data_IF_905276614251
#
_entry.id   IF_905276614251
#
_cell.length_a   1.000
_cell.length_b   1.000
_cell.length_c   1.000
_cell.angle_alpha   90.00
_cell.angle_beta   90.00
_cell.angle_gamma   90.00
#
_symmetry.space_group_name_H-M   'P 1'
#
loop_
_entity.id
_entity.type
_entity.pdbx_description
1 polymer ?
#
# COMPACT_ATOMS: atom_id res chain seq x y z
N UNK A 1 58.96 -14.40 -18.41
CA UNK A 1 58.17 -13.97 -17.29
C UNK A 1 57.57 -12.66 -17.97
N UNK A 2 55.69 -13.57 -18.12
CA UNK A 2 54.81 -12.52 -18.96
C UNK A 2 53.06 -12.82 -18.36
N UNK A 3 53.05 -11.85 -17.11
CA UNK A 3 51.89 -11.96 -16.77
C UNK A 3 50.28 -11.32 -17.71
N UNK A 4 49.79 -12.62 -17.45
CA UNK A 4 48.23 -12.38 -18.64
C UNK A 4 47.70 -11.76 -17.48
N UNK A 5 47.38 -10.81 -17.73
CA UNK A 5 46.21 -9.97 -17.29
C UNK A 5 44.84 -10.09 -17.89
N UNK A 6 43.88 -11.19 -17.13
CA UNK A 6 42.80 -11.79 -17.59
C UNK A 6 41.80 -10.60 -16.77
N UNK A 7 41.10 -9.65 -17.82
CA UNK A 7 40.32 -8.78 -17.56
C UNK A 7 38.75 -9.23 -17.59
N UNK A 8 38.46 -9.43 -16.70
CA UNK A 8 36.34 -9.55 -16.37
C UNK A 8 35.60 -8.47 -16.89
N UNK A 9 34.95 -8.59 -17.79
CA UNK A 9 34.21 -7.72 -18.39
C UNK A 9 32.97 -8.05 -17.69
N UNK A 10 33.06 -7.50 -16.58
CA UNK A 10 31.36 -7.25 -15.74
C UNK A 10 30.63 -6.50 -16.81
N UNK A 11 29.12 -7.39 -17.57
CA UNK A 11 28.62 -7.25 -18.76
C UNK A 11 27.21 -6.57 -17.46
N UNK A 12 27.15 -5.51 -16.87
CA UNK A 12 25.97 -5.55 -16.08
C UNK A 12 24.85 -4.96 -16.89
N UNK A 13 23.78 -5.95 -17.22
CA UNK A 13 23.01 -5.67 -17.69
C UNK A 13 21.80 -5.12 -16.75
N UNK A 14 22.16 -3.83 -16.73
CA UNK A 14 20.98 -2.63 -16.04
C UNK A 14 19.66 -3.32 -17.04
N UNK A 15 18.52 -3.32 -15.87
CA UNK A 15 17.23 -3.46 -16.64
C UNK A 15 16.91 -2.15 -16.12
N UNK A 16 16.58 -1.31 -17.29
CA UNK A 16 15.92 -0.25 -17.58
C UNK A 16 13.94 -0.76 -17.31
N UNK A 17 13.55 -0.55 -15.81
CA UNK A 17 12.13 -0.37 -16.16
C UNK A 17 11.68 0.30 -17.16
N UNK A 18 11.47 -0.02 -18.32
CA UNK A 18 10.52 0.77 -19.11
C UNK A 18 9.03 1.26 -18.32
N UNK A 19 9.10 2.56 -18.39
CA UNK A 19 7.76 3.02 -17.92
C UNK A 19 7.34 2.34 -19.35
N UNK A 20 5.83 1.53 -19.10
CA UNK A 20 5.05 1.13 -19.83
C UNK A 20 3.97 2.11 -20.62
N UNK A 21 4.16 2.62 -21.55
CA UNK A 21 3.24 3.45 -22.21
C UNK A 21 1.86 3.26 -22.12
N UNK A 22 1.75 4.61 -21.00
CA UNK A 22 0.15 4.78 -20.99
C UNK A 22 -0.75 4.55 -22.07
N UNK A 23 -0.05 5.04 -23.16
CA UNK A 23 -0.88 5.12 -24.70
C UNK A 23 -1.28 3.64 -25.61
N UNK A 24 -0.87 2.25 -24.20
CA UNK A 24 -1.43 1.00 -24.95
C UNK A 24 -2.60 0.34 -24.31
N UNK A 25 -3.30 1.27 -23.01
CA UNK A 25 -3.92 0.23 -22.11
C UNK A 25 -5.64 1.10 -22.47
N UNK A 26 -5.62 2.12 -22.45
CA UNK A 26 -6.78 2.74 -23.43
C UNK A 26 -7.43 2.43 -24.10
N UNK A 27 -7.04 1.73 -25.49
CA UNK A 27 -6.74 0.91 -27.03
C UNK A 27 -8.04 -0.14 -26.24
N UNK A 28 -7.80 -1.14 -25.52
CA UNK A 28 -7.53 -2.77 -25.22
C UNK A 28 -8.99 -2.40 -24.46
N UNK A 29 -9.79 -3.21 -25.10
CA UNK A 29 -11.26 -3.67 -24.39
C UNK A 29 -10.91 -3.98 -23.35
N UNK A 30 -12.35 -4.27 -22.51
CA UNK A 30 -12.15 -4.48 -20.67
C UNK A 30 -11.81 -6.03 -20.58
N UNK A 31 -12.32 -7.05 -21.82
CA UNK A 31 -11.69 -8.26 -22.02
C UNK A 31 -10.43 -8.44 -21.58
N UNK A 32 -9.71 -7.92 -23.11
CA UNK A 32 -8.25 -8.08 -23.10
C UNK A 32 -7.30 -7.43 -22.26
N UNK A 33 -7.87 -6.34 -21.70
CA UNK A 33 -7.10 -5.98 -20.34
C UNK A 33 -7.46 -6.78 -19.22
N UNK A 34 -8.72 -7.24 -19.12
CA UNK A 34 -8.90 -8.01 -17.71
C UNK A 34 -7.85 -9.67 -17.93
N UNK A 35 -7.82 -9.98 -19.49
CA UNK A 35 -6.85 -10.91 -19.26
C UNK A 35 -5.29 -10.61 -19.14
N UNK A 36 -5.10 -9.49 -20.15
CA UNK A 36 -3.55 -9.73 -19.70
C UNK A 36 -3.12 -9.12 -17.91
N UNK A 37 -3.90 -7.99 -17.41
CA UNK A 37 -3.65 -7.65 -15.58
C UNK A 37 -3.74 -9.16 -14.89
N UNK A 38 -4.96 -10.23 -14.98
CA UNK A 38 -5.10 -11.21 -14.56
C UNK A 38 -3.61 -12.29 -14.58
N UNK A 39 -3.30 -12.13 -15.94
CA UNK A 39 -2.36 -13.28 -16.27
C UNK A 39 -0.71 -12.43 -15.38
N UNK A 40 -0.29 -11.19 -15.72
CA UNK A 40 0.72 -10.72 -15.05
C UNK A 40 0.52 -10.45 -13.27
N UNK A 41 -0.48 -10.61 -12.68
CA UNK A 41 -0.60 -10.96 -11.91
C UNK A 41 -0.46 -12.13 -10.78
N UNK A 42 -0.98 -13.23 -12.03
CA UNK A 42 -1.49 -14.51 -10.84
C UNK A 42 -0.82 -15.72 -11.79
N UNK A 43 -0.58 -15.42 -12.91
CA UNK A 43 0.58 -16.33 -14.29
C UNK A 43 -0.81 -17.44 -14.96
N UNK A 44 -2.39 -17.18 -14.40
CA UNK A 44 -2.98 -18.08 -14.97
C UNK A 44 -3.66 -17.59 -16.29
N UNK A 45 -5.19 -18.18 -16.76
CA UNK A 45 -5.91 -17.63 -17.78
C UNK A 45 -7.13 -16.84 -17.07
N UNK A 46 -7.61 -15.54 -17.14
CA UNK A 46 -8.96 -15.01 -16.65
C UNK A 46 -10.03 -15.76 -17.24
N UNK A 47 -11.06 -15.32 -17.12
CA UNK A 47 -12.12 -15.79 -17.72
C UNK A 47 -12.40 -17.48 -18.43
N UNK A 48 -11.75 -18.19 -17.81
CA UNK A 48 -11.62 -19.45 -18.12
C UNK A 48 -12.89 -20.57 -18.01
N UNK A 49 -14.02 -19.92 -17.24
CA UNK A 49 -15.42 -21.09 -16.86
C UNK A 49 -15.17 -21.57 -15.87
N UNK A 50 -13.94 -22.09 -15.22
CA UNK A 50 -13.68 -23.13 -14.14
C UNK A 50 -14.38 -22.69 -12.81
N UNK A 51 -14.28 -23.41 -11.96
CA UNK A 51 -14.55 -23.24 -10.43
C UNK A 51 -16.35 -23.56 -10.32
N UNK A 52 -17.14 -23.42 -8.73
CA UNK A 52 -17.99 -23.42 -8.83
C UNK A 52 -19.23 -22.30 -9.12
N UNK A 53 -18.44 -21.66 -9.23
CA UNK A 53 -19.17 -20.00 -9.58
C UNK A 53 -18.62 -19.51 -10.42
N UNK A 54 -18.49 -19.54 -11.95
CA UNK A 54 -17.86 -18.96 -12.95
C UNK A 54 -18.48 -17.70 -12.98
N UNK A 55 -19.76 -16.90 -13.04
CA UNK A 55 -20.63 -16.22 -13.17
C UNK A 55 -19.74 -14.87 -12.78
N UNK A 56 -20.12 -15.43 -11.10
CA UNK A 56 -19.42 -14.25 -10.05
C UNK A 56 -18.10 -13.94 -10.39
N UNK A 57 -17.32 -15.22 -10.98
CA UNK A 57 -15.78 -14.93 -11.08
C UNK A 57 -15.45 -13.81 -12.72
N UNK A 58 -16.13 -14.35 -13.65
CA UNK A 58 -16.47 -13.19 -14.25
C UNK A 58 -16.61 -11.74 -14.55
N UNK A 59 -17.76 -11.59 -13.45
CA UNK A 59 -18.00 -10.26 -12.99
C UNK A 59 -16.89 -9.45 -12.49
N UNK A 60 -16.28 -10.16 -11.14
CA UNK A 60 -14.94 -9.79 -10.49
C UNK A 60 -14.18 -9.45 -11.36
N UNK A 61 -13.90 -10.42 -11.94
CA UNK A 61 -12.40 -10.68 -13.19
C UNK A 61 -12.44 -9.45 -13.90
N UNK A 62 -13.88 -9.28 -14.39
CA UNK A 62 -13.90 -8.00 -15.60
C UNK A 62 -13.77 -6.89 -14.74
N UNK A 63 -14.41 -6.15 -13.82
CA UNK A 63 -14.16 -5.06 -13.14
C UNK A 63 -12.91 -4.38 -12.28
N UNK A 64 -12.62 -5.93 -11.65
CA UNK A 64 -11.06 -5.77 -11.04
C UNK A 64 -9.97 -5.02 -12.36
N UNK A 65 -9.96 -6.04 -12.51
CA UNK A 65 -8.65 -6.34 -13.74
C UNK A 65 -8.90 -5.77 -15.29
N UNK A 66 -10.42 -5.47 -15.70
CA UNK A 66 -10.47 -4.58 -16.92
C UNK A 66 -11.40 -3.19 -16.60
N UNK A 67 -11.35 -2.65 -15.61
CA UNK A 67 -12.39 -1.29 -15.45
C UNK A 67 -11.11 -0.48 -14.48
N UNK A 68 -11.12 -0.77 -13.08
CA UNK A 68 -10.38 -0.81 -11.89
C UNK A 68 -8.81 0.11 -12.71
N UNK A 69 -8.22 -1.39 -12.68
CA UNK A 69 -7.05 -1.44 -13.40
C UNK A 69 -6.46 -0.14 -14.43
N UNK A 70 -7.91 0.08 -15.22
CA UNK A 70 -7.27 1.39 -16.72
C UNK A 70 -7.70 2.42 -15.71
N UNK A 71 -8.45 2.75 -14.63
CA UNK A 71 -8.44 4.17 -13.97
C UNK A 71 -8.06 4.90 -12.75
N UNK A 72 -7.62 5.85 -13.62
CA UNK A 72 -6.36 6.50 -13.07
C UNK A 72 -4.75 6.42 -13.28
N UNK A 73 -3.86 7.46 -13.10
CA UNK A 73 -2.30 6.73 -13.30
C UNK A 73 -1.95 6.21 -11.78
N UNK A 74 -1.70 4.86 -11.54
CA UNK A 74 -1.54 4.16 -10.57
C UNK A 74 -0.55 2.93 -11.18
N UNK A 75 0.46 2.98 -11.33
CA UNK A 75 1.41 1.64 -11.41
C UNK A 75 0.65 0.42 -10.40
N UNK A 76 0.94 -0.74 -11.31
CA UNK A 76 1.00 -2.26 -11.04
C UNK A 76 0.87 -2.61 -9.51
N UNK A 77 2.40 -2.18 -9.19
CA UNK A 77 3.03 -2.02 -8.15
C UNK A 77 2.16 -1.79 -6.53
N UNK A 78 1.97 -0.39 -6.94
CA UNK A 78 0.89 0.37 -5.63
C UNK A 78 -0.13 -0.10 -6.15
N UNK A 79 -0.95 -0.52 -6.87
CA UNK A 79 -2.35 -1.26 -7.07
C UNK A 79 -2.63 -2.54 -6.17
N UNK A 80 -1.19 -3.66 -6.38
CA UNK A 80 -1.27 -4.74 -5.10
C UNK A 80 -0.99 -4.40 -3.85
N UNK A 81 -0.48 -3.67 -3.68
CA UNK A 81 -0.20 -2.99 -1.91
C UNK A 81 -0.95 -2.14 -1.34
N UNK A 82 -2.22 -1.44 -2.47
CA UNK A 82 -3.17 -1.15 -1.98
C UNK A 82 -4.18 -2.33 -1.54
N UNK A 83 -4.12 -3.42 -2.89
CA UNK A 83 -5.51 -4.65 -2.61
C UNK A 83 -4.68 -4.94 -1.08
N UNK A 84 -3.26 -5.31 -0.78
CA UNK A 84 -2.56 -6.21 0.27
C UNK A 84 -3.38 -5.38 1.44
N UNK A 85 -2.90 -4.11 1.84
CA UNK A 85 -3.14 -3.09 2.79
C UNK A 85 -4.86 -3.93 2.98
N UNK A 86 -5.98 -3.61 1.71
CA UNK A 86 -7.03 -3.51 2.05
C UNK A 86 -7.26 -4.76 2.92
N UNK A 87 -7.25 -6.10 1.92
CA UNK A 87 -7.18 -7.29 3.04
C UNK A 87 -6.64 -7.61 3.94
N UNK A 88 -5.63 -7.19 4.54
CA UNK A 88 -5.26 -7.16 5.48
C UNK A 88 -5.91 -6.44 6.86
N UNK A 89 -6.49 -5.19 6.13
CA UNK A 89 -7.60 -4.15 7.09
C UNK A 89 -9.24 -5.00 7.50
N UNK A 90 -9.18 -5.64 6.80
CA UNK A 90 -10.26 -6.80 6.67
C UNK A 90 -10.64 -8.04 7.12
N UNK A 91 -9.04 -8.59 7.53
CA UNK A 91 -9.19 -9.28 7.75
C UNK A 91 -9.47 -10.66 6.68
N UNK A 92 -9.16 -10.68 5.42
CA UNK A 92 -9.27 -11.47 4.46
C UNK A 92 -7.53 -11.92 3.80
N UNK A 93 -7.70 -13.02 5.08
CA UNK A 93 -6.45 -13.92 4.97
C UNK A 93 -5.92 -14.72 3.77
N UNK A 94 -6.90 -15.54 3.17
CA UNK A 94 -6.63 -16.28 2.33
C UNK A 94 -6.65 -15.41 1.04
N UNK A 95 -7.54 -14.36 0.68
CA UNK A 95 -6.85 -13.47 -0.49
C UNK A 95 -5.85 -12.83 -0.33
N UNK A 96 -5.19 -12.01 0.95
CA UNK A 96 -4.05 -11.89 1.39
C UNK A 96 -2.88 -12.60 0.68
N UNK A 97 -2.99 -13.85 1.14
CA UNK A 97 -1.27 -14.86 1.06
C UNK A 97 -1.86 -14.88 -0.46
N UNK A 98 -2.85 -14.96 -1.21
CA UNK A 98 -3.06 -14.69 -2.98
C UNK A 98 -2.35 -13.34 -3.67
N UNK A 99 -2.79 -12.39 -2.87
CA UNK A 99 -2.24 -11.08 -3.46
C UNK A 99 -0.76 -10.85 -2.91
N UNK A 100 -0.11 -11.38 -2.08
CA UNK A 100 1.05 -10.94 -1.61
C UNK A 100 1.75 -11.64 -2.45
N UNK A 101 1.31 -13.12 -3.22
CA UNK A 101 1.96 -14.16 -4.28
C UNK A 101 2.02 -12.92 -5.70
N UNK A 102 0.70 -12.34 -5.85
CA UNK A 102 0.42 -11.40 -7.17
C UNK A 102 1.47 -9.98 -7.07
N UNK A 103 1.57 -9.49 -6.04
CA UNK A 103 2.77 -8.30 -5.47
C UNK A 103 3.63 -9.13 -6.07
N UNK A 104 4.23 -9.75 -5.38
CA UNK A 104 5.74 -10.20 -5.41
C UNK A 104 6.13 -10.63 -7.36
N UNK A 105 5.13 -11.35 -8.42
CA UNK A 105 5.17 -11.52 -9.52
C UNK A 105 5.30 -9.90 -10.32
N UNK A 106 4.71 -9.00 -10.09
CA UNK A 106 4.72 -7.28 -10.34
C UNK A 106 5.67 -7.05 -9.89
N UNK A 107 6.51 -7.60 -8.53
CA UNK A 107 8.04 -6.82 -8.26
C UNK A 107 7.86 -5.81 -7.26
N UNK A 108 6.54 -6.00 -6.90
CA UNK A 108 6.84 -5.91 -5.48
C UNK A 108 7.66 -6.73 -4.38
N UNK A 109 9.10 -6.01 -3.67
CA UNK A 109 10.25 -6.28 -3.11
C UNK A 109 9.42 -6.83 -1.34
N UNK A 110 10.27 -7.97 -1.55
CA UNK A 110 9.53 -9.07 -0.13
C UNK A 110 9.70 -7.76 1.30
N UNK A 111 10.48 -7.00 1.13
CA UNK A 111 10.58 -5.50 1.78
C UNK A 111 9.65 -4.66 1.47
N UNK A 112 8.96 -4.39 0.73
CA UNK A 112 7.92 -3.45 0.38
C UNK A 112 6.37 -4.16 1.01
N UNK A 113 6.20 -4.95 0.26
CA UNK A 113 5.12 -5.71 0.98
C UNK A 113 5.05 -5.86 2.62
N UNK A 114 6.35 -6.07 3.27
CA UNK A 114 6.34 -6.25 4.82
C UNK A 114 5.98 -4.86 5.20
N UNK A 115 6.83 -3.71 4.60
CA UNK A 115 6.57 -2.10 5.62
C UNK A 115 4.92 -1.84 4.99
N UNK A 116 4.61 -2.33 4.08
CA UNK A 116 3.31 -1.88 3.55
C UNK A 116 2.19 -2.61 4.61
N UNK A 117 2.51 -3.90 5.35
CA UNK A 117 1.75 -4.22 6.18
C UNK A 117 2.06 -3.74 7.16
N UNK A 118 3.27 -3.56 8.07
CA UNK A 118 4.04 -3.18 9.18
C UNK A 118 3.31 -1.63 9.30
N UNK A 119 2.87 -0.96 8.87
CA UNK A 119 2.60 0.45 9.19
C UNK A 119 1.08 0.52 9.28
N UNK A 120 0.36 -0.74 9.22
CA UNK A 120 -1.21 -0.61 9.13
C UNK A 120 -1.29 -0.74 10.97
N UNK A 121 -0.21 -0.91 11.72
CA UNK A 121 -0.21 -1.38 13.21
C UNK A 121 -1.15 -0.19 14.01
N UNK A 122 -0.83 1.24 13.57
CA UNK A 122 -0.86 2.01 14.41
C UNK A 122 -2.26 2.14 13.78
N UNK A 123 -2.96 2.03 12.97
CA UNK A 123 -4.40 1.76 12.64
C UNK A 123 -5.09 1.02 13.00
N UNK A 124 -4.95 -0.16 12.73
CA UNK A 124 -5.84 -1.48 12.95
C UNK A 124 -5.41 -1.93 14.18
N UNK A 125 -4.14 -1.96 14.93
CA UNK A 125 -4.19 -2.99 15.89
C UNK A 125 -2.97 -4.16 15.31
N UNK A 126 -2.22 -3.95 16.51
CA UNK A 126 -0.77 -5.23 16.28
C UNK A 126 -1.58 -6.62 16.08
N UNK A 127 -3.44 -7.02 16.27
CA UNK A 127 -3.66 -8.26 16.23
C UNK A 127 -4.05 -8.95 14.38
N UNK A 128 -4.28 -7.97 14.19
CA UNK A 128 -4.46 -7.58 12.65
C UNK A 128 -3.14 -7.81 12.42
N UNK A 129 -2.58 -6.89 12.46
CA UNK A 129 -1.35 -7.10 11.61
C UNK A 129 -0.53 -8.84 11.83
N UNK A 130 -0.56 -8.99 12.98
CA UNK A 130 0.22 -10.31 13.03
C UNK A 130 -0.74 -11.95 12.23
N UNK A 131 -2.17 -11.42 11.70
CA UNK A 131 -2.55 -12.10 11.26
C UNK A 131 -2.12 -11.81 9.67
N UNK A 132 -2.44 -10.26 8.94
CA UNK A 132 -1.66 -10.40 7.94
C UNK A 132 -0.64 -11.05 7.93
N UNK A 133 0.79 -10.68 8.27
CA UNK A 133 2.02 -11.28 8.34
C UNK A 133 2.14 -12.83 8.20
N UNK A 134 1.22 -13.52 9.02
CA UNK A 134 1.35 -14.99 9.05
C UNK A 134 0.70 -15.53 7.44
N UNK A 135 -0.07 -14.97 6.96
CA UNK A 135 -0.62 -14.87 5.79
C UNK A 135 0.65 -14.23 4.63
N UNK A 136 1.28 -13.19 5.06
CA UNK A 136 2.68 -13.05 4.24
C UNK A 136 3.63 -13.93 3.86
N UNK A 137 3.98 -14.19 5.19
CA UNK A 137 4.50 -15.06 5.40
C UNK A 137 4.70 -16.41 4.88
N UNK A 138 3.65 -16.85 4.81
CA UNK A 138 3.49 -17.76 3.58
C UNK A 138 3.01 -17.92 2.91
N UNK A 139 3.00 -16.98 1.75
CA UNK A 139 3.47 -16.65 0.47
C UNK A 139 4.74 -16.22 0.32
N UNK A 140 5.64 -16.01 1.05
CA UNK A 140 6.78 -15.73 1.07
C UNK A 140 7.66 -17.34 0.99
N UNK A 141 7.27 -17.99 2.33
CA UNK A 141 7.58 -19.30 1.89
C UNK A 141 7.23 -20.33 1.04
N UNK A 142 6.26 -19.88 0.45
CA UNK A 142 5.82 -21.00 -0.85
C UNK A 142 6.85 -20.54 -1.93
N UNK A 143 7.52 -19.49 -2.34
CA UNK A 143 8.54 -18.66 -3.19
C UNK A 143 10.21 -18.76 -2.35
N UNK A 144 9.94 -19.51 -1.18
CA UNK A 144 11.73 -19.82 -1.11
C UNK A 144 12.15 -18.76 -0.42
N UNK A 145 11.17 -17.41 -0.21
CA UNK A 145 11.96 -15.98 0.28
C UNK A 145 12.56 -16.64 2.07
N UNK A 146 13.35 -16.41 2.49
CA UNK A 146 13.65 -16.70 3.85
C UNK A 146 13.42 -15.46 5.10
N UNK A 147 12.84 -15.91 5.98
CA UNK A 147 12.63 -14.75 6.97
C UNK A 147 13.43 -15.24 8.05
N UNK A 148 13.53 -14.24 8.85
CA UNK A 148 14.00 -12.83 8.58
C UNK A 148 14.21 -12.34 7.28
N UNK A 149 13.56 -11.08 7.07
CA UNK A 149 14.37 -10.02 5.98
C UNK A 149 15.11 -9.23 7.31
N UNK A 150 15.64 -8.62 6.57
CA UNK A 150 16.73 -7.36 6.73
C UNK A 150 16.15 -6.20 7.20
N UNK A 151 16.74 -6.19 8.47
CA UNK A 151 16.08 -4.73 9.42
C UNK A 151 16.24 -3.17 8.17
N UNK A 152 14.67 -2.32 8.43
CA UNK A 152 14.63 -1.66 7.86
C UNK A 152 14.97 -0.49 8.84
N UNK A 153 14.82 -0.48 9.95
CA UNK A 153 14.46 0.48 11.25
C UNK A 153 15.75 1.60 10.81
N UNK A 154 15.42 2.87 11.23
CA UNK A 154 16.54 3.80 10.76
C UNK A 154 16.37 4.74 12.10
N UNK A 155 16.00 4.42 13.53
CA UNK A 155 15.81 5.14 14.96
C UNK A 155 16.28 4.37 15.57
N UNK A 156 16.45 5.01 16.83
CA UNK A 156 16.97 4.10 18.30
C UNK A 156 15.24 4.49 18.88
N UNK A 157 16.05 3.58 20.30
CA UNK A 157 15.15 3.99 21.63
C UNK A 157 14.84 5.76 22.28
N UNK A 158 16.33 6.06 21.95
CA UNK A 158 16.78 7.35 22.43
C UNK A 158 16.34 8.54 21.07
N UNK A 159 16.21 8.29 19.95
CA UNK A 159 15.88 9.14 18.74
C UNK A 159 14.52 9.29 18.40
N UNK A 160 13.66 8.01 18.44
CA UNK A 160 12.44 7.48 17.75
C UNK A 160 11.33 8.81 17.91
N UNK A 161 11.67 9.58 19.12
CA UNK A 161 10.57 10.43 19.76
C UNK A 161 10.68 12.04 18.56
N UNK A 162 11.91 12.32 18.58
CA UNK A 162 12.72 13.49 17.53
C UNK A 162 12.66 13.28 15.93
N UNK A 163 13.12 12.09 15.71
CA UNK A 163 12.97 11.60 14.20
C UNK A 163 11.58 11.23 13.76
N UNK A 164 10.41 10.85 14.70
CA UNK A 164 8.63 10.49 14.58
C UNK A 164 7.87 12.56 14.15
N UNK A 165 8.59 12.94 15.29
CA UNK A 165 8.05 14.59 15.22
C UNK A 165 8.59 15.02 14.00
N UNK A 166 9.88 14.80 13.57
CA UNK A 166 10.56 15.41 12.16
C UNK A 166 9.26 15.72 11.22
N UNK A 167 8.81 13.68 11.06
CA UNK A 167 8.26 13.98 9.81
C UNK A 167 6.47 13.88 10.40
N UNK A 168 6.02 13.88 11.62
CA UNK A 168 4.78 14.76 12.11
C UNK A 168 4.45 16.06 11.79
N UNK A 169 5.41 16.65 12.31
CA UNK A 169 5.65 17.92 12.50
C UNK A 169 4.95 18.71 10.72
N UNK A 170 5.74 18.40 9.73
CA UNK A 170 6.13 18.60 8.37
C UNK A 170 4.31 18.09 8.05
N UNK A 171 4.09 17.04 8.33
CA UNK A 171 3.08 16.57 7.25
C UNK A 171 1.35 17.18 8.38
N UNK A 172 1.26 17.13 9.36
CA UNK A 172 0.60 17.56 10.38
C UNK A 172 0.58 18.82 11.21
N UNK A 173 1.64 18.83 11.65
CA UNK A 173 2.17 20.44 12.32
C UNK A 173 1.72 19.52 13.74
N UNK A 174 1.03 20.52 14.68
CA UNK A 174 0.43 19.98 16.13
C UNK A 174 -0.73 19.63 16.43
N UNK A 175 -1.69 19.47 15.03
CA UNK A 175 -3.08 19.21 15.52
C UNK A 175 -3.33 18.23 16.37
N UNK A 176 -2.58 16.66 16.21
CA UNK A 176 -2.85 15.89 17.45
C UNK A 176 -2.61 16.60 19.25
N UNK A 177 -1.59 17.45 19.48
CA UNK A 177 -1.57 17.83 20.44
C UNK A 177 -2.69 18.48 21.20
N UNK A 178 -3.37 19.42 20.17
CA UNK A 178 -4.04 19.71 20.49
C UNK A 178 -5.84 19.08 20.41
N UNK A 179 -5.33 18.34 19.76
CA UNK A 179 -6.73 17.33 19.66
C UNK A 179 -6.88 16.60 21.44
N UNK A 180 -5.88 16.24 21.40
CA UNK A 180 -5.58 15.52 22.94
C UNK A 180 -5.63 16.39 24.16
N UNK A 181 -5.60 17.38 23.82
CA UNK A 181 -5.16 18.13 25.44
C UNK A 181 -6.63 17.95 26.52
N UNK A 182 -7.44 18.11 26.28
CA UNK A 182 -8.57 17.61 27.13
C UNK A 182 -8.37 16.65 27.57
N UNK A 183 -8.10 15.73 27.03
CA UNK A 183 -7.80 13.65 27.89
C UNK A 183 -7.80 13.97 29.06
N UNK A 184 -8.57 13.27 30.06
CA UNK A 184 -8.47 13.34 31.46
C UNK A 184 -6.72 12.91 32.16
N UNK A 185 -6.68 13.58 33.19
CA UNK A 185 -5.35 13.38 33.68
C UNK A 185 -4.08 13.37 33.57
N UNK A 186 -3.57 14.22 32.50
CA UNK A 186 -2.67 14.29 31.11
C UNK A 186 -2.49 12.99 30.50
N UNK A 187 -3.64 11.77 30.68
CA UNK A 187 -3.56 10.89 29.56
C UNK A 187 -3.38 11.64 28.14
N UNK A 188 -3.48 12.61 27.39
CA UNK A 188 -3.51 13.45 26.24
C UNK A 188 -2.61 13.81 25.96
N UNK A 189 -1.60 13.91 26.49
CA UNK A 189 -0.12 14.13 26.63
C UNK A 189 0.72 12.74 25.95
N UNK A 190 0.17 11.65 26.87
CA UNK A 190 1.02 10.44 26.98
C UNK A 190 0.75 9.83 25.57
N UNK A 191 -1.17 9.98 24.75
CA UNK A 191 -1.42 9.34 23.86
C UNK A 191 -0.78 10.17 22.18
N UNK A 192 -0.74 11.40 22.93
CA UNK A 192 0.04 12.50 21.71
C UNK A 192 1.22 11.84 21.64
N UNK A 193 2.29 11.28 22.53
CA UNK A 193 3.90 11.04 22.65
C UNK A 193 3.72 9.33 21.90
N UNK A 194 2.70 8.44 22.54
CA UNK A 194 2.89 7.44 21.97
C UNK A 194 2.94 7.35 20.17
N UNK A 195 1.51 8.29 19.92
CA UNK A 195 1.25 8.44 18.33
C UNK A 195 2.59 9.29 17.92
N UNK A 196 3.68 10.09 18.61
CA UNK A 196 4.89 10.49 17.61
C UNK A 196 5.80 9.00 17.91
N UNK A 197 6.13 8.73 18.28
CA UNK A 197 6.77 7.69 19.12
C UNK A 197 7.08 6.34 17.84
N UNK A 198 5.54 5.59 18.20
CA UNK A 198 5.20 4.38 17.55
C UNK A 198 4.73 4.83 15.89
N UNK A 199 3.65 5.64 15.83
CA UNK A 199 3.25 5.83 14.75
C UNK A 199 4.46 6.49 13.60
N UNK A 200 4.90 7.56 14.22
CA UNK A 200 5.73 7.94 13.01
C UNK A 200 7.61 7.81 13.32
N UNK A 201 7.44 7.65 14.50
CA UNK A 201 9.48 7.09 14.92
C UNK A 201 9.11 5.59 14.46
N UNK A 202 8.68 4.36 15.26
CA UNK A 202 8.59 3.16 14.96
C UNK A 202 8.34 2.50 13.17
N UNK A 203 7.55 3.36 13.02
CA UNK A 203 6.93 3.09 11.35
C UNK A 203 7.27 4.23 9.98
N UNK A 204 6.91 5.14 10.25
CA UNK A 204 6.97 6.44 9.34
C UNK A 204 8.56 5.96 8.48
N UNK A 205 9.82 6.18 9.97
CA UNK A 205 10.65 6.09 10.01
C UNK A 205 11.51 5.27 8.95
N UNK A 206 11.22 4.12 8.95
CA UNK A 206 11.75 2.85 8.80
C UNK A 206 11.43 3.11 6.67
N UNK A 207 13.24 2.90 6.63
CA UNK A 207 13.32 2.66 5.15
C UNK A 207 12.30 1.64 4.59
N UNK A 208 12.44 1.67 3.58
CA UNK A 208 12.07 0.04 2.42
C UNK A 208 10.77 0.72 1.89
N UNK A 209 9.44 1.98 2.18
CA UNK A 209 9.27 2.67 1.76
C UNK A 209 8.74 4.11 1.62
N UNK A 210 8.82 4.89 0.88
CA UNK A 210 8.77 6.26 0.33
C UNK A 210 7.61 6.91 1.29
N UNK A 211 7.59 8.02 1.74
CA UNK A 211 6.58 8.88 2.54
C UNK A 211 5.60 9.13 1.51
N UNK A 212 5.74 9.36 0.30
CA UNK A 212 4.49 9.45 -0.41
C UNK A 212 3.73 8.27 -0.31
N UNK A 213 4.15 6.85 -0.54
CA UNK A 213 3.84 5.83 -0.48
C UNK A 213 2.78 5.44 0.26
N UNK A 214 3.68 5.61 1.65
CA UNK A 214 3.47 5.29 3.44
C UNK A 214 1.96 5.97 3.31
N UNK A 215 1.73 7.01 3.43
CA UNK A 215 0.74 8.10 2.94
C UNK A 215 -0.73 7.90 2.08
N UNK A 216 0.00 7.03 1.10
CA UNK A 216 -1.37 6.52 0.19
C UNK A 216 -2.35 5.75 0.95
N UNK A 217 -0.96 4.35 1.11
CA UNK A 217 -1.30 3.49 1.79
C UNK A 217 -2.41 3.49 2.88
N UNK A 218 -1.96 4.37 3.97
CA UNK A 218 -2.26 4.20 4.97
C UNK A 218 -3.47 5.63 4.72
N UNK A 219 -3.97 6.36 3.77
CA UNK A 219 -5.28 6.45 3.53
C UNK A 219 -6.11 5.46 3.07
N UNK A 220 -5.46 4.74 2.37
CA UNK A 220 -6.46 3.15 1.59
C UNK A 220 -7.04 2.48 3.07
N UNK A 221 -6.09 2.31 3.96
CA UNK A 221 -6.68 1.62 4.84
C UNK A 221 -7.71 2.44 5.91
N UNK A 222 -7.50 3.68 6.04
CA UNK A 222 -8.55 4.56 7.08
C UNK A 222 -9.72 5.06 6.19
N UNK A 223 -9.40 4.63 4.54
CA UNK A 223 -10.75 4.39 3.84
C UNK A 223 -11.51 2.83 4.17
N UNK A 224 -11.06 2.17 4.20
CA UNK A 224 -11.47 0.80 4.69
C UNK A 224 -12.38 0.61 5.89
N UNK A 225 -11.51 0.97 7.03
CA UNK A 225 -12.18 1.39 8.44
C UNK A 225 -13.13 2.57 8.49
N UNK A 226 -13.24 3.37 7.72
CA UNK A 226 -14.14 4.35 7.53
C UNK A 226 -13.24 6.03 8.33
N UNK A 227 -12.58 5.55 8.99
CA UNK A 227 -12.08 7.05 10.08
C UNK A 227 -12.28 7.94 9.15
N UNK A 228 -13.28 8.82 9.31
CA UNK A 228 -13.28 10.15 8.86
C UNK A 228 -12.59 10.97 9.13
N UNK A 229 -13.05 11.53 10.41
CA UNK A 229 -11.59 12.29 10.91
C UNK A 229 -9.89 12.67 10.69
N UNK A 230 -9.63 11.16 10.18
CA UNK A 230 -8.12 10.98 9.78
C UNK A 230 -7.97 10.85 8.73
N UNK A 231 -8.95 10.45 7.44
CA UNK A 231 -9.59 10.97 6.17
C UNK A 231 -9.25 12.53 5.91
N UNK A 232 -9.47 12.95 6.59
CA UNK A 232 -9.85 14.67 6.05
C UNK A 232 -8.14 15.24 6.41
N UNK A 233 -7.91 14.01 7.43
CA UNK A 233 -5.99 15.07 7.49
C UNK A 233 -4.95 14.22 6.61
N UNK A 234 -5.34 12.82 6.84
CA UNK A 234 -4.49 12.50 5.50
C UNK A 234 -4.61 12.57 4.03
N UNK A 235 -5.50 13.18 3.93
CA UNK A 235 -5.67 13.73 2.36
C UNK A 235 -4.85 14.99 2.83
N UNK A 236 -4.85 16.19 3.48
CA UNK A 236 -3.71 17.23 3.79
C UNK A 236 -2.34 16.96 3.33
N UNK A 237 -2.39 15.80 4.48
CA UNK A 237 -0.75 15.23 4.43
C UNK A 237 -0.51 14.21 2.72
N UNK A 238 -1.34 13.62 2.28
CA UNK A 238 -1.07 13.21 1.05
C UNK A 238 -0.66 14.11 0.18
N UNK A 239 -1.67 15.27 -0.16
CA UNK A 239 -1.24 16.60 -0.75
C UNK A 239 -0.11 17.27 -0.34
N UNK A 240 0.86 17.42 0.79
CA UNK A 240 2.03 17.69 1.41
C UNK A 240 3.18 16.74 0.88
N UNK A 241 2.56 15.69 0.94
CA UNK A 241 3.70 14.69 0.29
C UNK A 241 4.07 14.66 -0.73
N UNK A 242 2.91 15.29 -1.63
CA UNK A 242 3.49 14.86 -3.13
C UNK A 242 2.37 14.32 -4.32
N UNK A 243 1.32 12.97 -3.18
CA UNK A 243 0.58 12.86 -3.85
C UNK A 243 -0.90 13.46 -4.46
N UNK A 244 -1.13 13.60 -5.96
CA UNK A 244 -1.84 14.46 -6.51
C UNK A 244 -3.53 14.04 -6.09
N UNK A 245 -4.18 14.91 -6.28
CA UNK A 245 -5.73 14.49 -5.87
C UNK A 245 -6.06 13.37 -7.06
N UNK A 246 -5.99 12.96 -8.30
CA UNK A 246 -5.41 12.00 -9.04
C UNK A 246 -5.86 10.87 -8.79
N UNK A 247 -4.20 10.99 -8.15
CA UNK A 247 -3.49 9.76 -7.40
C UNK A 247 -4.34 9.19 -6.40
N UNK A 248 -4.75 9.87 -5.31
CA UNK A 248 -5.24 9.37 -4.10
C UNK A 248 -7.14 9.15 -4.48
N UNK A 249 -7.37 9.76 -5.65
CA UNK A 249 -8.81 9.07 -5.82
C UNK A 249 -8.69 7.66 -6.15
N UNK A 250 -7.81 7.46 -7.55
CA UNK A 250 -7.03 6.41 -8.25
C UNK A 250 -6.92 5.25 -6.97
N UNK A 251 -6.64 5.34 -5.91
CA UNK A 251 -6.34 4.74 -5.03
C UNK A 251 -7.95 4.15 -4.19
N UNK A 252 -8.29 5.22 -4.06
CA UNK A 252 -9.47 4.98 -3.24
C UNK A 252 -10.66 4.00 -4.52
N UNK A 253 -10.90 4.16 -5.73
CA UNK A 253 -11.23 3.03 -6.75
C UNK A 253 -10.79 1.89 -6.54
N UNK A 254 -9.11 1.94 -6.36
CA UNK A 254 -8.88 0.36 -6.39
C UNK A 254 -8.67 -0.72 -5.20
N UNK A 255 -9.63 0.64 -4.06
CA UNK A 255 -9.75 -0.20 -2.66
C UNK A 255 -11.73 -0.79 -3.21
N UNK A 256 -12.09 -0.13 -4.25
CA UNK A 256 -14.05 -0.25 -4.29
C UNK A 256 -14.27 -1.68 -4.25
N UNK A 257 -13.43 -2.48 -5.08
CA UNK A 257 -13.99 -4.12 -5.45
C UNK A 257 -13.78 -4.70 -3.89
N UNK A 258 -12.93 -4.04 -2.81
CA UNK A 258 -13.08 -5.26 -2.10
C UNK A 258 -13.79 -4.24 -0.60
N UNK A 259 -13.95 -2.96 -0.64
CA UNK A 259 -14.79 -2.68 -0.05
C UNK A 259 -16.16 -1.97 -0.14
N UNK A 260 -16.33 -2.17 -1.50
CA UNK A 260 -17.64 -2.05 -2.21
C UNK A 260 -17.49 -0.56 -2.32
N UNK A 261 -18.95 -0.34 -2.45
CA UNK A 261 -19.19 1.31 -3.50
C UNK A 261 -19.63 2.33 -2.08
N UNK A 262 -20.26 2.02 -1.47
CA UNK A 262 -20.50 3.40 -0.32
C UNK A 262 -19.38 3.30 0.68
N UNK A 263 -18.61 2.25 1.17
CA UNK A 263 -17.23 2.80 1.90
C UNK A 263 -16.60 3.68 0.86
N UNK A 264 -16.25 3.66 -0.47
CA UNK A 264 -15.34 4.38 -1.07
C UNK A 264 -16.13 5.47 -1.65
N UNK A 265 -17.09 5.57 -1.58
CA UNK A 265 -18.22 6.93 -2.38
C UNK A 265 -17.91 8.11 -0.56
N UNK A 266 -17.63 7.49 0.54
CA UNK A 266 -17.22 8.68 1.56
C UNK A 266 -16.14 9.17 1.55
N UNK A 267 -14.76 8.54 1.11
CA UNK A 267 -13.44 8.88 0.84
C UNK A 267 -13.96 9.85 -0.54
N UNK A 268 -14.21 9.43 -1.49
CA UNK A 268 -14.28 9.97 -2.80
C UNK A 268 -15.11 11.53 -2.44
N UNK A 269 -15.83 11.46 -2.09
CA UNK A 269 -16.61 12.73 -1.33
C UNK A 269 -15.91 13.74 -0.50
N UNK A 270 -15.22 13.26 0.28
CA UNK A 270 -14.22 14.44 0.89
C UNK A 270 -13.20 14.73 0.31
N UNK A 271 -12.74 13.57 -1.38
CA UNK A 271 -11.21 14.41 -1.80
C UNK A 271 -12.11 15.31 -2.74
N UNK A 272 -13.40 15.53 -3.22
CA UNK A 272 -13.97 16.19 -3.95
C UNK A 272 -13.96 17.60 -3.32
N UNK A 273 -15.12 17.53 -2.01
CA UNK A 273 -15.09 18.34 -1.57
C UNK A 273 -13.79 19.50 -1.04
N UNK A 274 -12.39 18.47 -1.21
CA UNK A 274 -11.48 19.44 -0.73
C UNK A 274 -10.70 20.21 -2.19
N UNK A 275 -11.55 19.41 -3.44
CA UNK A 275 -10.49 20.13 -4.36
C UNK A 275 -11.12 21.09 -4.98
N UNK A 276 -12.49 21.33 -4.71
CA UNK A 276 -13.46 22.78 -4.94
C UNK A 276 -12.81 24.04 -4.09
N UNK A 277 -12.22 24.00 -2.77
CA UNK A 277 -11.68 24.69 -1.83
C UNK A 277 -10.47 25.36 -2.12
#
# INVERSE_FOLDING_TARGET
>A
MKKVFLGLLLIVVSFSAKAQTTEKMDDMDRIELCKKNYTALFGGEALNGEGTDPEIMDILQKYIFGEVFRTGDLDIKTREMITCVCLATMQQLPQLKGHAGAALNVGVTPIELREAIYQCSPIIGFPKVLNALGAVNEAFKERGIKVPLESQATVTEENRYEKGREIQYSLYGDRTKEALKDVPKGMGEKVARFLTEVHFGDFQTRSGLDTPTRELLTYCVLTVIGAEPQLHSHLLANLKAGNSPEKITAAVIQCMPYIGFPAALKALTIIKDKAIQ
#
